data_IF_068051371749
#
_entry.id   IF_068051371749
#
_cell.length_a   1.000
_cell.length_b   1.000
_cell.length_c   1.000
_cell.angle_alpha   90.00
_cell.angle_beta   90.00
_cell.angle_gamma   90.00
#
_symmetry.space_group_name_H-M   'P 1'
#
loop_
_entity.id
_entity.type
_entity.pdbx_description
1 polymer ?
#
# COMPACT_ATOMS: atom_id res chain seq x y z
N UNK A 1 11.85 -5.96 -27.12
CA UNK A 1 12.43 -6.73 -26.51
C UNK A 1 12.62 -5.83 -25.32
N UNK A 2 11.57 -5.91 -24.56
CA UNK A 2 11.55 -5.20 -23.06
C UNK A 2 12.66 -4.95 -21.97
N UNK A 3 13.44 -4.46 -21.55
CA UNK A 3 14.85 -4.40 -20.46
C UNK A 3 14.03 -5.19 -19.60
N UNK A 4 14.61 -6.51 -18.52
CA UNK A 4 14.48 -6.44 -17.33
C UNK A 4 15.22 -5.46 -16.64
N UNK A 5 14.56 -5.06 -15.25
CA UNK A 5 15.00 -3.98 -14.43
C UNK A 5 15.75 -4.96 -13.92
N UNK A 6 17.13 -4.90 -13.36
CA UNK A 6 18.56 -5.33 -12.57
C UNK A 6 17.94 -4.88 -11.62
N UNK A 7 17.76 -5.30 -10.87
CA UNK A 7 17.66 -4.37 -9.35
C UNK A 7 19.28 -3.95 -8.58
N UNK A 8 19.45 -3.08 -8.97
CA UNK A 8 20.97 -2.76 -8.18
C UNK A 8 21.40 -3.13 -6.86
N UNK A 9 21.82 -4.18 -6.03
CA UNK A 9 22.22 -4.60 -4.95
C UNK A 9 23.10 -3.64 -4.51
N UNK A 10 22.93 -2.48 -3.35
CA UNK A 10 23.68 -1.55 -3.19
C UNK A 10 25.08 -1.69 -2.48
N UNK A 11 26.08 -1.32 -3.02
CA UNK A 11 27.70 -1.94 -2.53
C UNK A 11 27.87 -1.54 -1.28
N UNK A 12 27.35 -2.23 -0.34
CA UNK A 12 27.98 -2.08 1.24
C UNK A 12 28.87 -3.58 1.28
N UNK A 13 29.90 -2.96 2.01
CA UNK A 13 30.52 -4.54 2.61
C UNK A 13 30.06 -5.77 2.87
N UNK A 14 29.72 -6.85 1.98
CA UNK A 14 29.12 -7.87 2.20
C UNK A 14 29.39 -8.00 3.65
N UNK A 15 28.30 -8.17 4.46
CA UNK A 15 28.52 -8.40 5.98
C UNK A 15 28.43 -9.48 6.26
N UNK A 16 30.08 -10.15 6.66
CA UNK A 16 30.08 -11.89 6.56
C UNK A 16 30.14 -12.18 8.13
N UNK A 17 30.46 -13.41 8.15
CA UNK A 17 30.25 -14.27 9.91
C UNK A 17 31.92 -15.15 9.36
N UNK A 18 32.32 -15.00 9.90
CA UNK A 18 33.58 -16.30 10.36
C UNK A 18 33.43 -17.90 10.65
N UNK A 19 33.73 -18.50 10.66
CA UNK A 19 33.41 -19.95 10.77
C UNK A 19 33.87 -20.20 12.75
N UNK A 20 34.80 -19.34 12.78
CA UNK A 20 35.16 -19.25 14.62
C UNK A 20 33.78 -18.45 15.22
N UNK A 21 33.41 -17.43 14.66
CA UNK A 21 32.29 -16.44 15.65
C UNK A 21 30.82 -17.41 15.06
N UNK A 22 30.75 -18.39 14.21
CA UNK A 22 29.95 -19.34 14.45
C UNK A 22 30.15 -20.42 15.82
N UNK A 23 31.18 -21.07 15.51
CA UNK A 23 31.92 -22.38 16.49
C UNK A 23 31.70 -21.30 17.74
N UNK A 24 31.82 -20.19 18.32
CA UNK A 24 31.68 -19.52 19.57
C UNK A 24 30.07 -19.46 19.98
N UNK A 25 29.33 -18.99 19.06
CA UNK A 25 27.78 -18.39 19.21
C UNK A 25 26.74 -19.99 19.31
N UNK A 26 27.68 -21.05 18.39
CA UNK A 26 26.97 -22.29 18.46
C UNK A 26 27.61 -23.14 19.71
N UNK A 27 28.34 -22.75 20.61
CA UNK A 27 29.00 -23.83 21.20
C UNK A 27 29.90 -25.26 20.64
N UNK A 28 29.83 -24.85 20.03
CA UNK A 28 30.18 -26.18 18.94
C UNK A 28 32.02 -26.12 18.67
N UNK A 29 32.48 -27.01 18.43
CA UNK A 29 34.15 -27.08 18.03
C UNK A 29 34.35 -26.30 16.30
N UNK A 30 34.95 -25.53 16.68
CA UNK A 30 35.20 -25.21 15.17
C UNK A 30 35.74 -26.02 13.96
N UNK A 31 36.57 -27.26 14.11
CA UNK A 31 36.74 -28.84 13.44
C UNK A 31 35.29 -29.34 13.48
N UNK A 32 34.47 -29.22 13.70
CA UNK A 32 33.36 -29.65 13.57
C UNK A 32 32.26 -28.36 12.81
N UNK A 33 32.46 -27.48 13.07
CA UNK A 33 31.80 -26.26 12.17
C UNK A 33 32.37 -26.22 10.63
N UNK A 34 33.75 -26.38 10.92
CA UNK A 34 34.61 -25.98 9.60
C UNK A 34 33.99 -27.96 8.36
N UNK A 35 33.70 -28.97 9.12
CA UNK A 35 33.27 -30.01 8.16
C UNK A 35 32.27 -30.07 7.91
N UNK A 36 31.27 -29.24 8.67
CA UNK A 36 29.85 -29.00 8.27
C UNK A 36 30.11 -28.20 7.09
N UNK A 37 30.58 -27.28 6.89
CA UNK A 37 30.83 -25.72 6.11
C UNK A 37 31.32 -26.70 4.54
N UNK A 38 32.29 -27.25 5.23
CA UNK A 38 32.71 -28.06 3.24
C UNK A 38 31.84 -29.32 2.69
N UNK A 39 31.35 -29.75 3.47
CA UNK A 39 29.83 -31.07 3.45
C UNK A 39 28.63 -30.28 2.66
N UNK A 40 28.28 -28.89 3.30
CA UNK A 40 27.22 -28.11 2.66
C UNK A 40 27.56 -27.57 1.51
N UNK A 41 29.04 -27.04 1.20
CA UNK A 41 29.68 -26.64 -0.21
C UNK A 41 29.73 -27.87 -1.09
N UNK A 42 30.43 -29.33 -1.10
CA UNK A 42 30.13 -30.34 -1.85
C UNK A 42 28.69 -30.89 -2.06
N UNK A 43 27.88 -30.16 -1.07
CA UNK A 43 26.46 -30.53 -1.71
C UNK A 43 25.63 -29.30 -2.25
N UNK A 44 26.65 -28.35 -2.37
CA UNK A 44 25.76 -27.16 -3.16
C UNK A 44 24.75 -26.41 -2.22
N UNK A 45 25.02 -26.39 -1.19
CA UNK A 45 23.84 -26.26 -0.56
C UNK A 45 24.29 -24.30 0.17
N UNK A 46 25.61 -24.19 0.16
CA UNK A 46 26.50 -23.00 0.60
C UNK A 46 27.05 -23.14 -0.02
N UNK A 47 27.95 -21.58 -0.13
CA UNK A 47 28.95 -20.91 -1.12
C UNK A 47 29.75 -20.28 -0.03
N UNK A 48 31.43 -21.02 -0.69
CA UNK A 48 32.57 -19.98 0.13
C UNK A 48 33.87 -20.81 -0.46
N UNK A 49 35.05 -19.93 0.23
CA UNK A 49 36.53 -20.15 -0.14
C UNK A 49 36.88 -20.41 1.47
N UNK A 50 37.68 -21.00 1.56
CA UNK A 50 38.81 -21.35 2.73
C UNK A 50 40.16 -19.64 3.02
N UNK A 51 39.67 -19.02 3.74
CA UNK A 51 40.76 -18.02 3.99
C UNK A 51 41.61 -18.29 5.32
N UNK A 52 42.80 -17.89 4.60
CA UNK A 52 43.47 -17.91 5.77
C UNK A 52 43.38 -16.82 7.30
N UNK A 53 43.61 -17.25 8.17
CA UNK A 53 43.13 -16.70 9.70
C UNK A 53 44.33 -16.73 10.34
N UNK A 54 45.09 -15.36 10.61
CA UNK A 54 46.40 -15.48 11.40
C UNK A 54 45.57 -15.39 12.82
N UNK A 55 46.03 -16.21 13.54
CA UNK A 55 46.02 -16.55 15.28
C UNK A 55 46.88 -15.54 16.17
N UNK A 56 46.35 -14.15 17.04
CA UNK A 56 47.04 -13.40 17.50
C UNK A 56 48.28 -13.76 18.59
N UNK A 57 47.79 -15.16 18.83
CA UNK A 57 48.31 -15.10 20.11
C UNK A 57 49.67 -15.99 19.98
N UNK A 58 49.47 -17.02 18.66
CA UNK A 58 50.51 -17.86 18.23
C UNK A 58 51.66 -16.89 17.42
N UNK A 59 50.75 -16.23 16.41
CA UNK A 59 51.33 -15.97 15.31
C UNK A 59 51.47 -16.98 14.16
N UNK A 60 50.73 -18.47 14.02
CA UNK A 60 50.05 -19.24 13.25
C UNK A 60 49.31 -18.88 12.20
N UNK A 61 49.10 -19.39 11.07
CA UNK A 61 48.04 -19.62 10.05
C UNK A 61 46.81 -20.74 10.19
N UNK A 62 45.65 -20.37 10.43
CA UNK A 62 45.03 -21.32 10.30
C UNK A 62 43.69 -21.37 9.16
N UNK A 63 43.06 -22.49 8.41
CA UNK A 63 41.92 -22.11 7.96
C UNK A 63 40.67 -21.81 8.53
N UNK A 64 39.96 -20.67 7.73
CA UNK A 64 38.77 -20.35 8.08
C UNK A 64 37.57 -20.28 7.18
N UNK A 65 36.01 -19.68 7.25
CA UNK A 65 35.38 -19.54 6.07
C UNK A 65 34.89 -18.01 6.61
N UNK A 66 34.59 -17.55 5.63
CA UNK A 66 33.67 -16.11 5.59
C UNK A 66 32.55 -16.47 5.01
N UNK A 67 31.58 -16.45 5.16
CA UNK A 67 30.19 -17.06 4.73
C UNK A 67 29.43 -15.67 4.66
N UNK A 68 28.32 -15.65 4.07
CA UNK A 68 27.43 -15.00 3.59
C UNK A 68 26.27 -14.63 4.89
N UNK A 69 24.88 -14.05 5.20
CA UNK A 69 24.09 -13.86 5.96
C UNK A 69 23.48 -15.31 5.77
N UNK A 70 22.94 -15.64 4.46
CA UNK A 70 22.52 -16.73 3.94
C UNK A 70 22.94 -18.14 4.76
N UNK A 71 23.96 -18.20 4.00
CA UNK A 71 24.68 -19.78 4.20
C UNK A 71 25.26 -19.58 5.67
N UNK A 72 25.96 -18.92 6.44
CA UNK A 72 25.81 -18.63 7.97
C UNK A 72 24.12 -19.03 8.50
N UNK A 73 23.12 -18.48 8.29
CA UNK A 73 21.97 -19.24 8.66
C UNK A 73 21.89 -20.58 8.50
N UNK A 74 21.38 -21.02 7.62
CA UNK A 74 22.11 -22.30 6.98
C UNK A 74 22.87 -23.04 8.06
N UNK A 75 24.34 -22.91 8.12
CA UNK A 75 25.16 -23.50 8.80
C UNK A 75 24.45 -23.51 10.44
N UNK A 76 24.05 -22.46 10.92
CA UNK A 76 23.86 -22.20 12.41
C UNK A 76 22.62 -22.64 12.69
N UNK A 77 21.65 -22.71 11.94
CA UNK A 77 20.57 -23.70 12.38
C UNK A 77 20.63 -25.03 12.24
N UNK A 78 21.36 -25.55 11.62
CA UNK A 78 22.37 -27.32 11.80
C UNK A 78 22.14 -27.32 13.12
N UNK A 79 23.05 -26.49 14.16
CA UNK A 79 23.80 -26.54 15.32
C UNK A 79 22.93 -26.29 16.77
N UNK A 80 21.64 -25.60 15.99
CA UNK A 80 20.53 -25.53 17.51
C UNK A 80 19.19 -25.29 16.80
N UNK A 81 18.93 -26.64 17.22
CA UNK A 81 17.47 -27.52 16.84
C UNK A 81 16.23 -26.41 17.28
N UNK A 82 16.41 -25.81 18.62
CA UNK A 82 15.87 -24.70 19.21
C UNK A 82 15.74 -23.73 18.35
N UNK A 83 16.44 -23.25 17.86
CA UNK A 83 16.48 -21.98 16.80
C UNK A 83 15.85 -22.58 16.01
N UNK A 84 16.16 -23.69 15.06
CA UNK A 84 15.70 -23.90 13.78
C UNK A 84 13.98 -24.13 13.48
N UNK A 85 13.54 -24.56 15.27
CA UNK A 85 12.04 -24.93 15.69
C UNK A 85 11.35 -23.48 15.07
N UNK A 86 12.28 -22.62 16.33
CA UNK A 86 11.98 -21.15 16.28
C UNK A 86 11.27 -20.84 14.95
N UNK A 87 12.59 -20.60 13.99
CA UNK A 87 12.07 -20.12 12.72
C UNK A 87 11.35 -21.00 11.82
N UNK A 88 11.18 -21.89 11.69
CA UNK A 88 9.68 -23.08 10.83
C UNK A 88 9.10 -22.59 11.67
N UNK A 89 7.95 -22.45 12.73
CA UNK A 89 7.25 -22.21 13.59
C UNK A 89 6.80 -20.57 13.57
N UNK A 90 7.87 -19.49 13.40
CA UNK A 90 7.38 -18.43 12.59
C UNK A 90 7.33 -17.65 11.33
N UNK A 91 8.25 -18.96 10.62
CA UNK A 91 7.57 -18.56 9.19
C UNK A 91 6.06 -19.46 8.81
N UNK A 92 5.48 -20.57 9.52
CA UNK A 92 4.46 -20.97 9.37
C UNK A 92 2.95 -19.70 9.96
N UNK A 93 3.77 -19.23 11.14
CA UNK A 93 2.55 -17.97 11.55
C UNK A 93 2.47 -16.99 10.31
N UNK A 94 3.63 -16.44 10.19
CA UNK A 94 3.85 -15.73 8.63
C UNK A 94 3.18 -16.34 7.78
N UNK A 95 2.67 -17.38 7.38
CA UNK A 95 2.05 -18.32 5.98
C UNK A 95 0.66 -17.95 6.56
N UNK A 96 0.17 -18.22 8.01
CA UNK A 96 -1.09 -18.55 8.21
C UNK A 96 -1.86 -16.78 8.74
N UNK A 97 -0.82 -15.69 8.79
CA UNK A 97 -0.95 -14.39 8.99
C UNK A 97 -0.86 -13.44 7.63
N UNK A 98 -0.22 -14.07 6.69
CA UNK A 98 -0.41 -13.65 5.28
C UNK A 98 -1.48 -13.74 5.22
N UNK A 99 -2.17 -12.74 4.52
CA UNK A 99 -3.70 -12.95 4.01
C UNK A 99 -3.37 -14.27 2.82
N UNK A 100 -4.37 -14.64 2.49
CA UNK A 100 -4.43 -15.88 1.52
C UNK A 100 -4.19 -15.39 0.23
N UNK A 101 -2.61 -15.11 0.19
CA UNK A 101 -2.51 -15.20 -1.43
C UNK A 101 -3.80 -15.51 -2.44
N UNK A 102 -4.23 -14.39 -2.60
CA UNK A 102 -5.78 -14.62 -3.15
C UNK A 102 -6.00 -16.16 -4.34
N UNK A 103 -6.20 -16.59 -3.66
CA UNK A 103 -6.51 -18.29 -4.41
C UNK A 103 -6.28 -17.59 -6.08
N UNK A 104 -5.32 -17.91 -6.85
CA UNK A 104 -4.99 -17.54 -7.81
C UNK A 104 -5.71 -17.35 -8.93
N UNK A 105 -6.40 -15.92 -8.45
CA UNK A 105 -7.67 -14.94 -8.72
C UNK A 105 -7.95 -15.05 -10.32
N UNK A 106 -8.72 -16.47 -9.92
CA UNK A 106 -9.19 -17.70 -11.32
C UNK A 106 -8.84 -16.95 -11.70
N UNK A 107 -7.67 -17.70 -12.33
CA UNK A 107 -6.69 -17.35 -13.70
C UNK A 107 -7.90 -17.60 -14.34
N UNK A 108 -8.06 -16.31 -15.45
CA UNK A 108 -8.57 -17.03 -16.71
C UNK A 108 -8.09 -17.80 -17.46
N UNK A 109 -8.63 -19.01 -17.63
CA UNK A 109 -7.85 -20.59 -17.99
C UNK A 109 -7.26 -19.60 -18.77
N UNK A 110 -5.62 -19.63 -19.33
CA UNK A 110 -4.94 -18.97 -19.99
C UNK A 110 -5.12 -20.15 -21.24
N UNK A 111 -5.86 -20.14 -22.49
CA UNK A 111 -6.44 -20.31 -23.31
C UNK A 111 -5.34 -21.22 -23.68
N UNK A 112 -5.51 -22.89 -23.60
CA UNK A 112 -3.86 -23.30 -24.34
C UNK A 112 -4.07 -23.81 -25.42
N UNK A 113 -5.19 -23.09 -26.32
CA UNK A 113 -5.32 -23.45 -27.57
C UNK A 113 -5.54 -22.10 -28.30
N UNK A 114 -5.34 -21.52 -29.71
CA UNK A 114 -5.37 -20.31 -30.26
C UNK A 114 -6.94 -20.06 -30.46
N UNK A 115 -7.87 -21.33 -30.86
CA UNK A 115 -9.45 -21.22 -30.60
C UNK A 115 -10.39 -20.74 -29.70
N UNK A 116 -9.63 -21.18 -28.39
CA UNK A 116 -9.84 -20.75 -27.15
C UNK A 116 -9.64 -19.28 -26.92
N UNK A 117 -8.55 -18.95 -26.78
CA UNK A 117 -8.19 -17.45 -26.67
C UNK A 117 -9.08 -16.37 -27.65
N UNK A 118 -9.30 -16.90 -28.44
CA UNK A 118 -9.92 -15.88 -29.78
C UNK A 118 -11.62 -15.77 -29.26
N UNK A 119 -12.04 -17.01 -28.62
CA UNK A 119 -13.34 -17.24 -28.22
C UNK A 119 -13.70 -15.84 -26.91
N UNK A 120 -12.62 -16.35 -25.90
CA UNK A 120 -12.56 -15.33 -24.73
C UNK A 120 -12.31 -13.83 -25.00
N UNK A 121 -11.60 -13.70 -26.14
CA UNK A 121 -11.36 -12.27 -26.67
C UNK A 121 -12.55 -11.38 -27.34
N UNK A 122 -13.41 -12.43 -27.76
CA UNK A 122 -14.81 -12.13 -28.38
C UNK A 122 -15.85 -11.67 -27.07
N UNK A 123 -15.81 -12.68 -25.79
CA UNK A 123 -16.47 -12.35 -25.03
C UNK A 123 -16.10 -11.20 -24.06
N UNK A 124 -14.80 -10.93 -23.91
CA UNK A 124 -14.45 -9.70 -23.13
C UNK A 124 -14.37 -8.67 -23.91
N UNK A 125 -14.28 -8.49 -25.60
CA UNK A 125 -14.82 -7.21 -25.98
C UNK A 125 -16.56 -7.35 -25.68
N UNK A 126 -17.29 -7.72 -26.16
CA UNK A 126 -18.69 -7.93 -25.55
C UNK A 126 -19.37 -7.28 -24.25
N UNK A 127 -18.53 -7.76 -23.24
CA UNK A 127 -18.25 -7.27 -21.93
C UNK A 127 -17.85 -5.68 -22.10
N UNK A 128 -16.82 -5.19 -22.47
CA UNK A 128 -16.54 -4.31 -22.55
C UNK A 128 -17.08 -3.01 -23.10
N UNK A 129 -17.63 -3.29 -24.56
CA UNK A 129 -18.77 -3.01 -25.51
C UNK A 129 -20.03 -2.56 -24.40
N UNK A 130 -20.27 -3.53 -24.02
CA UNK A 130 -21.77 -3.02 -22.59
C UNK A 130 -21.51 -2.26 -21.82
N UNK A 131 -20.16 -2.42 -21.02
CA UNK A 131 -19.60 -1.04 -20.13
C UNK A 131 -19.45 -0.20 -20.98
N UNK A 132 -18.71 0.13 -22.21
CA UNK A 132 -18.42 1.35 -22.70
C UNK A 132 -20.14 2.21 -23.21
N UNK A 133 -21.33 1.40 -23.52
CA UNK A 133 -22.38 1.82 -23.79
C UNK A 133 -23.06 2.51 -22.18
N UNK A 134 -22.56 1.76 -21.28
CA UNK A 134 -23.40 2.02 -20.31
C UNK A 134 -22.75 3.92 -19.75
N UNK A 135 -21.75 3.69 -20.00
CA UNK A 135 -20.54 4.90 -20.07
C UNK A 135 -20.95 6.29 -20.35
N UNK A 136 -21.14 5.76 -21.92
CA UNK A 136 -21.83 6.53 -23.10
C UNK A 136 -22.99 6.90 -22.56
N UNK A 137 -23.96 6.17 -21.94
CA UNK A 137 -25.21 6.81 -21.59
C UNK A 137 -25.45 7.38 -20.41
N UNK A 138 -24.21 7.45 -19.26
CA UNK A 138 -23.78 8.15 -17.96
C UNK A 138 -23.02 9.21 -18.49
N UNK A 139 -22.13 9.63 -19.64
CA UNK A 139 -21.51 10.73 -20.22
C UNK A 139 -22.41 12.27 -19.64
N UNK A 140 -23.63 12.35 -20.73
CA UNK A 140 -24.34 13.62 -20.71
C UNK A 140 -24.59 13.80 -19.35
N UNK A 141 -24.83 13.19 -18.49
CA UNK A 141 -25.32 13.25 -16.69
C UNK A 141 -23.43 13.58 -16.18
N UNK A 142 -22.81 13.15 -16.55
CA UNK A 142 -21.41 13.69 -15.94
C UNK A 142 -21.04 15.27 -16.66
N UNK A 143 -21.36 15.61 -18.02
CA UNK A 143 -20.61 16.19 -18.72
C UNK A 143 -21.82 17.42 -18.07
N UNK A 144 -22.87 17.54 -17.84
CA UNK A 144 -24.04 18.20 -17.13
C UNK A 144 -23.65 18.82 -15.79
N UNK A 145 -23.22 17.72 -15.12
CA UNK A 145 -22.61 17.83 -13.81
C UNK A 145 -21.06 18.67 -13.76
N UNK A 146 -20.05 18.51 -14.66
CA UNK A 146 -18.71 19.16 -14.70
C UNK A 146 -19.06 20.76 -15.25
N UNK A 147 -20.01 20.80 -16.33
CA UNK A 147 -20.45 22.25 -16.85
C UNK A 147 -20.57 22.94 -15.83
N UNK A 148 -21.94 22.54 -15.26
CA UNK A 148 -22.70 23.08 -14.76
C UNK A 148 -21.46 23.63 -13.08
N UNK A 149 -20.73 22.79 -12.67
CA UNK A 149 -19.70 23.12 -11.90
C UNK A 149 -18.69 23.81 -12.54
N UNK A 150 -18.18 23.86 -13.41
CA UNK A 150 -16.98 24.60 -14.09
C UNK A 150 -17.57 26.28 -14.31
N UNK A 151 -19.30 26.28 -14.51
CA UNK A 151 -19.40 27.91 -15.15
C UNK A 151 -20.27 28.41 -14.03
N UNK A 152 -20.11 27.62 -12.37
CA UNK A 152 -20.60 28.87 -11.43
C UNK A 152 -19.20 29.11 -10.44
N UNK A 153 -18.27 28.44 -11.05
CA UNK A 153 -17.12 29.26 -9.75
C UNK A 153 -17.13 28.50 -8.56
N UNK A 154 -16.89 29.67 -7.31
CA UNK A 154 -16.80 29.41 -6.02
C UNK A 154 -18.20 29.37 -5.50
N UNK A 155 -18.73 28.24 -4.87
CA UNK A 155 -20.07 27.79 -4.41
C UNK A 155 -20.26 28.21 -2.84
N UNK A 156 -20.96 28.88 -2.25
CA UNK A 156 -21.61 29.48 -1.12
C UNK A 156 -22.65 28.06 -0.75
N UNK A 157 -22.50 27.25 0.83
CA UNK A 157 -22.90 26.86 1.60
C UNK A 157 -24.48 26.05 0.97
N UNK A 158 -25.45 27.10 0.90
CA UNK A 158 -26.67 27.55 0.87
C UNK A 158 -27.10 26.68 -0.89
N UNK A 159 -25.81 27.23 -2.14
CA UNK A 159 -25.86 26.77 -3.49
C UNK A 159 -25.64 25.40 -3.44
N UNK A 160 -24.34 24.89 -2.64
CA UNK A 160 -24.25 23.23 -2.56
C UNK A 160 -25.87 23.03 -2.09
N UNK A 161 -25.95 23.01 -1.09
CA UNK A 161 -27.18 22.20 -0.32
C UNK A 161 -28.31 21.94 -1.19
N UNK A 162 -28.68 23.32 -2.23
CA UNK A 162 -30.21 23.47 -3.26
C UNK A 162 -29.80 22.40 -4.39
N UNK A 163 -28.22 22.52 -4.39
CA UNK A 163 -28.04 21.82 -5.96
C UNK A 163 -28.17 20.41 -5.19
N UNK A 164 -27.77 19.86 -4.01
CA UNK A 164 -27.10 18.26 -3.65
C UNK A 164 -29.23 17.84 -3.28
N UNK A 165 -29.65 19.08 -3.29
CA UNK A 165 -31.45 19.10 -2.64
C UNK A 165 -31.59 18.20 -1.48
N UNK A 166 -30.79 18.68 -0.64
CA UNK A 166 -30.24 18.57 0.96
C UNK A 166 -30.75 19.36 1.66
N UNK A 167 -31.14 19.05 2.98
CA UNK A 167 -31.76 19.98 3.89
C UNK A 167 -30.27 20.61 4.32
N UNK A 168 -30.22 22.12 4.61
CA UNK A 168 -29.45 22.78 5.12
C UNK A 168 -28.75 22.21 6.29
N UNK A 169 -29.73 21.85 7.56
CA UNK A 169 -29.29 21.43 8.95
C UNK A 169 -28.46 19.96 8.60
N UNK A 170 -28.83 19.37 8.02
CA UNK A 170 -28.47 18.00 7.76
C UNK A 170 -27.14 17.64 7.49
N UNK A 171 -26.95 18.79 6.32
CA UNK A 171 -25.37 19.41 5.61
C UNK A 171 -24.82 19.52 6.85
N UNK A 172 -24.85 20.28 7.16
CA UNK A 172 -24.15 21.15 8.91
C UNK A 172 -23.69 19.97 9.49
N UNK A 173 -25.07 18.96 9.68
CA UNK A 173 -24.45 17.93 10.74
C UNK A 173 -23.30 16.95 10.06
N UNK A 174 -23.64 16.27 8.56
CA UNK A 174 -22.84 15.79 8.11
C UNK A 174 -21.45 16.23 7.71
N UNK A 175 -21.54 17.69 7.48
CA UNK A 175 -20.12 18.19 7.44
C UNK A 175 -18.88 18.32 8.62
N UNK A 176 -19.60 18.71 10.16
CA UNK A 176 -19.01 18.32 11.10
C UNK A 176 -18.69 16.67 11.54
N UNK A 177 -19.66 15.96 11.54
CA UNK A 177 -19.39 14.56 11.92
C UNK A 177 -18.47 13.98 10.76
N UNK A 178 -18.11 14.19 9.63
CA UNK A 178 -17.08 13.68 8.79
C UNK A 178 -15.60 14.36 8.87
N UNK A 179 -15.84 15.00 9.85
CA UNK A 179 -14.73 16.05 9.91
C UNK A 179 -13.90 17.07 8.59
N UNK A 180 -15.17 17.08 7.95
CA UNK A 180 -14.60 18.41 6.81
C UNK A 180 -15.22 19.25 7.06
N UNK A 181 -15.59 19.83 7.97
CA UNK A 181 -15.46 21.28 8.19
C UNK A 181 -15.88 21.64 9.90
N UNK A 182 -15.00 22.59 10.33
CA UNK A 182 -15.71 23.41 11.66
C UNK A 182 -16.36 24.43 12.04
N UNK A 183 -16.42 25.02 13.05
CA UNK A 183 -17.03 26.64 13.47
C UNK A 183 -16.02 26.94 13.85
N UNK A 184 -15.83 28.23 13.52
CA UNK A 184 -14.55 28.83 14.10
C UNK A 184 -15.07 30.18 14.56
N UNK A 185 -14.99 30.96 15.39
CA UNK A 185 -15.68 32.64 15.61
C UNK A 185 -17.42 32.56 15.05
N UNK A 186 -18.13 31.48 14.85
CA UNK A 186 -19.23 31.68 13.95
C UNK A 186 -19.41 31.04 12.79
N UNK A 187 -18.39 31.12 12.14
CA UNK A 187 -18.18 30.45 10.51
C UNK A 187 -17.29 29.61 10.37
N UNK A 188 -17.73 28.88 9.34
CA UNK A 188 -17.85 27.54 8.75
C UNK A 188 -16.34 27.77 7.82
N UNK A 189 -15.24 26.80 8.50
CA UNK A 189 -13.90 26.83 7.80
C UNK A 189 -13.72 25.43 7.52
N UNK A 190 -12.92 25.03 6.43
CA UNK A 190 -12.59 23.64 5.67
C UNK A 190 -11.63 23.65 7.12
N UNK A 191 -11.12 21.89 6.91
CA UNK A 191 -9.77 21.40 7.49
C UNK A 191 -9.15 21.68 6.35
N UNK A 192 -7.74 21.74 6.76
CA UNK A 192 -6.22 22.34 6.09
C UNK A 192 -6.04 21.25 4.88
N UNK A 193 -6.74 19.83 5.51
CA UNK A 193 -6.67 18.51 4.68
C UNK A 193 -7.17 18.73 3.17
N UNK A 194 -8.42 19.61 3.33
CA UNK A 194 -9.29 19.32 2.25
C UNK A 194 -9.08 21.06 1.30
N UNK A 195 -8.50 21.73 2.29
CA UNK A 195 -7.98 23.43 1.69
C UNK A 195 -6.99 22.63 0.88
N UNK A 196 -5.93 21.95 1.04
CA UNK A 196 -4.84 21.51 0.32
C UNK A 196 -4.94 20.42 -0.54
N UNK A 197 -6.05 19.83 -0.81
CA UNK A 197 -6.87 18.89 -1.59
C UNK A 197 -7.65 19.95 -2.77
N UNK A 198 -7.63 21.27 -2.72
CA UNK A 198 -7.99 21.80 -3.84
C UNK A 198 -9.75 21.85 -3.81
N UNK A 199 -10.13 21.62 -2.84
CA UNK A 199 -11.57 21.60 -2.66
C UNK A 199 -12.41 22.55 -2.09
N UNK A 200 -11.69 23.06 -1.25
CA UNK A 200 -12.39 24.62 -0.47
C UNK A 200 -11.51 25.73 -0.88
N UNK A 201 -11.97 26.85 -0.97
CA UNK A 201 -11.18 28.26 -1.24
C UNK A 201 -11.92 29.22 -0.13
N UNK A 202 -11.40 29.72 0.39
CA UNK A 202 -10.78 30.28 1.65
C UNK A 202 -10.90 31.52 1.02
N UNK A 203 -12.03 33.04 0.79
CA UNK A 203 -11.92 34.11 0.50
C UNK A 203 -12.20 34.69 1.80
N UNK A 204 -11.07 35.68 1.97
CA UNK A 204 -11.25 36.91 2.71
C UNK A 204 -11.76 38.07 2.30
N UNK A 205 -13.31 38.39 2.76
CA UNK A 205 -13.82 40.13 2.37
C UNK A 205 -14.04 41.02 2.97
N UNK A 206 -14.36 41.95 2.85
CA UNK A 206 -14.47 42.92 3.75
C UNK A 206 -16.10 43.80 3.69
N UNK A 207 -17.28 43.50 4.40
CA UNK A 207 -18.26 43.72 4.34
C UNK A 207 -18.23 45.02 4.37
N UNK A 208 -19.19 45.35 4.24
CA UNK A 208 -19.51 47.14 3.84
C UNK A 208 -19.34 47.71 5.22
N UNK A 209 -19.49 47.17 6.19
CA UNK A 209 -19.22 47.16 7.38
C UNK A 209 -17.76 47.37 8.38
N UNK A 210 -17.33 47.58 7.37
CA UNK A 210 -15.35 47.11 7.97
C UNK A 210 -15.07 46.05 8.54
N UNK A 211 -15.70 44.97 8.97
CA UNK A 211 -15.30 43.54 9.09
C UNK A 211 -15.04 42.95 8.22
N UNK A 212 -13.96 42.45 8.25
CA UNK A 212 -12.98 41.60 7.49
C UNK A 212 -13.69 39.64 8.01
N UNK A 213 -14.54 39.39 7.18
CA UNK A 213 -15.02 37.98 7.27
C UNK A 213 -13.75 36.98 6.21
N UNK A 214 -13.99 35.90 6.27
CA UNK A 214 -13.54 34.61 5.90
C UNK A 214 -14.33 33.56 5.42
N UNK A 215 -14.95 33.78 4.10
CA UNK A 215 -16.20 32.86 4.07
C UNK A 215 -15.20 31.54 3.26
N UNK A 216 -15.30 30.48 3.48
CA UNK A 216 -14.78 29.07 2.63
C UNK A 216 -16.17 29.24 1.73
N UNK A 217 -15.15 28.94 0.96
CA UNK A 217 -16.42 28.29 -0.74
C UNK A 217 -16.17 27.22 -1.32
N UNK A 218 -17.05 26.25 -1.75
CA UNK A 218 -16.57 24.97 -2.57
C UNK A 218 -16.17 25.09 -3.58
N UNK A 219 -15.15 24.37 -4.49
CA UNK A 219 -14.69 24.89 -5.63
C UNK A 219 -15.35 23.47 -6.74
N UNK A 220 -15.33 23.27 -7.73
CA UNK A 220 -15.91 22.57 -8.53
C UNK A 220 -15.60 20.85 -8.23
N UNK A 221 -14.17 20.51 -7.88
CA UNK A 221 -13.73 19.10 -7.46
C UNK A 221 -14.37 19.59 -5.97
N UNK A 222 -14.58 19.84 -4.87
CA UNK A 222 -14.53 19.95 -3.55
C UNK A 222 -16.16 19.63 -3.67
N UNK A 223 -17.89 20.24 -4.62
CA UNK A 223 -18.81 19.69 -4.60
C UNK A 223 -19.06 18.03 -4.99
N UNK A 224 -17.98 17.89 -6.16
CA UNK A 224 -18.13 16.17 -6.97
C UNK A 224 -17.79 15.63 -5.69
N UNK A 225 -16.85 15.56 -4.66
CA UNK A 225 -16.33 15.03 -3.63
C UNK A 225 -17.84 14.94 -3.01
N UNK A 226 -17.76 16.16 -2.24
CA UNK A 226 -18.90 16.21 -0.75
C UNK A 226 -20.09 15.35 -1.47
N UNK A 227 -20.89 15.55 -2.40
CA UNK A 227 -22.16 14.99 -3.22
C UNK A 227 -21.75 13.54 -3.39
N UNK A 228 -20.39 12.81 -3.55
CA UNK A 228 -20.13 11.25 -3.33
C UNK A 228 -20.36 10.71 -1.79
N UNK A 229 -19.82 11.43 -0.87
CA UNK A 229 -19.16 11.20 0.42
C UNK A 229 -20.93 11.51 1.20
N UNK A 230 -21.65 12.22 0.86
CA UNK A 230 -22.98 12.71 1.44
C UNK A 230 -23.81 11.45 1.06
N UNK A 231 -23.60 10.88 -0.24
CA UNK A 231 -24.31 9.10 -1.02
C UNK A 231 -24.06 8.13 -0.16
N UNK A 232 -22.83 7.81 0.43
CA UNK A 232 -22.42 6.81 1.21
C UNK A 232 -22.79 7.23 2.79
N UNK A 233 -22.99 8.42 3.57
CA UNK A 233 -23.39 8.60 4.94
C UNK A 233 -24.67 8.56 4.62
N UNK A 234 -25.53 8.93 3.55
CA UNK A 234 -27.14 8.57 3.58
C UNK A 234 -27.33 7.17 3.54
N UNK A 235 -26.48 6.26 2.82
CA UNK A 235 -26.70 4.92 2.72
C UNK A 235 -26.17 4.36 4.05
N UNK A 236 -25.39 4.46 4.33
CA UNK A 236 -25.13 4.30 6.44
C UNK A 236 -26.10 4.55 7.64
N UNK A 237 -26.66 5.66 7.35
CA UNK A 237 -28.11 6.32 7.93
C UNK A 237 -29.36 5.30 7.92
N UNK A 238 -29.40 5.11 6.27
CA UNK A 238 -30.59 4.70 5.96
C UNK A 238 -30.65 2.99 6.20
N UNK A 239 -29.22 2.42 6.78
CA UNK A 239 -28.52 0.89 7.11
C UNK A 239 -28.71 0.43 8.35
N UNK A 240 -28.62 1.87 9.42
CA UNK A 240 -28.61 1.67 10.77
C UNK A 240 -30.41 1.49 11.08
N UNK A 241 -31.05 2.23 10.41
CA UNK A 241 -32.36 2.59 10.69
C UNK A 241 -33.45 1.17 10.69
N UNK A 242 -32.40 0.22 9.55
CA UNK A 242 -33.15 -0.89 9.23
C UNK A 242 -32.49 -2.37 10.08
N UNK A 243 -32.50 -1.88 11.38
CA UNK A 243 -32.12 -2.71 12.43
C UNK A 243 -32.60 -2.20 13.86
N UNK A 244 -33.75 -1.41 13.76
CA UNK A 244 -34.61 -0.77 14.78
C UNK A 244 -35.86 -1.48 14.79
#
# INVERSE_FOLDING_TARGET
>A
MGSILALQTNGGADVTMSSREIAELTKSSHDNVMKTIRRLIAEGIVSGNETPYHHPQNGQTYSEFLLSFRDTMVVVSGYNAELRARIIDRWQELERAAPPTPAPVAVPAVPKTFGEALRLAADQQDVIEAQAAQLAAAAPAVEFVDRYVESTGLMTFRQVAKLLKVKEPEFRQFLREAKIMYVLGGEWTAHAQHIEAGRFETRAGTAQNSHAFNACKFTAKGVKWVAGELAKWQLEQRGEGAHA
#
